data_IF_103539689629
#
_entry.id   IF_103539689629
#
_cell.length_a   1.000
_cell.length_b   1.000
_cell.length_c   1.000
_cell.angle_alpha   90.00
_cell.angle_beta   90.00
_cell.angle_gamma   90.00
#
_symmetry.space_group_name_H-M   'P 1'
#
loop_
_entity.id
_entity.type
_entity.pdbx_description
1 polymer ?
#
# COMPACT_ATOMS: atom_id res chain seq x y z
N UNK A 1 1.28 -14.69 -13.45
CA UNK A 1 2.63 -14.07 -13.13
C UNK A 1 2.52 -14.77 -11.49
N UNK A 2 4.32 -15.08 -11.57
CA UNK A 2 4.07 -15.41 -10.08
C UNK A 2 4.61 -14.44 -9.14
N UNK A 3 4.19 -13.74 -8.36
CA UNK A 3 4.22 -12.52 -7.56
C UNK A 3 5.71 -13.03 -6.73
N UNK A 4 6.67 -12.28 -6.74
CA UNK A 4 7.94 -12.72 -5.96
C UNK A 4 7.95 -13.04 -5.28
N UNK A 5 8.72 -13.91 -4.51
CA UNK A 5 8.80 -14.10 -2.95
C UNK A 5 9.26 -13.15 -1.77
N UNK A 6 8.60 -13.07 -1.02
CA UNK A 6 8.62 -11.79 0.20
C UNK A 6 10.26 -13.04 0.63
N UNK A 7 11.19 -12.25 0.36
CA UNK A 7 12.57 -12.60 0.93
C UNK A 7 12.77 -12.19 2.10
N UNK A 8 13.33 -12.67 2.94
CA UNK A 8 13.16 -11.93 4.47
C UNK A 8 15.03 -11.74 4.80
N UNK A 9 15.38 -10.64 4.69
CA UNK A 9 16.69 -10.30 4.05
C UNK A 9 17.31 -9.81 5.74
N UNK A 10 18.07 -10.81 6.40
CA UNK A 10 18.74 -11.20 7.81
C UNK A 10 19.42 -10.00 8.05
N UNK A 11 19.45 -9.04 8.67
CA UNK A 11 20.84 -8.17 9.46
C UNK A 11 20.92 -8.53 11.04
N UNK A 12 22.46 -8.68 11.02
CA UNK A 12 22.57 -9.55 12.19
C UNK A 12 22.63 -8.68 13.45
N UNK A 13 21.73 -9.00 14.06
CA UNK A 13 21.30 -8.48 15.35
C UNK A 13 21.53 -9.53 16.44
N UNK A 14 22.50 -9.26 16.79
CA UNK A 14 23.15 -9.93 18.15
C UNK A 14 23.44 -11.54 18.62
N UNK A 15 23.84 -11.56 19.93
CA UNK A 15 24.86 -12.89 20.13
C UNK A 15 23.69 -14.03 20.42
N UNK A 16 22.39 -14.20 19.57
CA UNK A 16 21.20 -15.49 19.43
C UNK A 16 20.45 -14.85 18.38
N UNK A 17 21.61 -15.31 17.52
CA UNK A 17 21.20 -15.26 15.78
C UNK A 17 19.98 -16.55 15.61
N UNK A 18 18.77 -15.77 14.59
CA UNK A 18 18.03 -16.99 14.69
C UNK A 18 18.44 -18.18 14.12
N UNK A 19 18.02 -19.28 14.47
CA UNK A 19 18.04 -20.82 13.34
C UNK A 19 17.73 -20.75 11.91
N UNK A 20 18.52 -21.47 11.12
CA UNK A 20 17.53 -21.53 10.00
C UNK A 20 16.05 -21.76 9.63
N UNK A 21 16.31 -22.83 10.71
CA UNK A 21 14.34 -23.37 10.90
C UNK A 21 13.62 -22.42 11.40
N UNK A 22 14.12 -21.38 12.43
CA UNK A 22 13.39 -20.12 12.75
C UNK A 22 12.95 -19.01 11.27
N UNK A 23 14.26 -18.93 10.58
CA UNK A 23 14.24 -17.86 9.55
C UNK A 23 12.92 -18.95 8.63
N UNK A 24 12.67 -19.89 8.41
CA UNK A 24 12.20 -20.57 7.13
C UNK A 24 10.81 -20.61 7.55
N UNK A 25 10.49 -20.44 9.77
CA UNK A 25 9.19 -19.94 10.07
C UNK A 25 8.93 -19.11 9.35
N UNK A 26 9.41 -17.66 9.91
CA UNK A 26 9.37 -16.37 9.47
C UNK A 26 8.70 -16.31 8.30
N UNK A 27 9.86 -16.62 7.36
CA UNK A 27 9.47 -16.69 6.13
C UNK A 27 8.13 -16.77 5.42
N UNK A 28 8.10 -18.47 6.06
CA UNK A 28 6.57 -18.99 5.61
C UNK A 28 5.45 -18.13 6.05
N UNK A 29 5.43 -17.56 7.60
CA UNK A 29 4.31 -16.65 7.81
C UNK A 29 4.31 -15.44 7.65
N UNK A 30 5.21 -14.76 7.24
CA UNK A 30 5.23 -13.64 6.15
C UNK A 30 4.59 -13.57 4.74
N UNK A 31 4.77 -15.05 3.87
CA UNK A 31 4.32 -15.30 2.94
C UNK A 31 2.72 -15.76 2.95
N UNK A 32 2.21 -16.24 4.54
CA UNK A 32 1.05 -16.53 4.61
C UNK A 32 0.11 -15.26 4.67
N UNK A 33 0.79 -14.41 5.53
CA UNK A 33 0.05 -13.00 6.18
C UNK A 33 -0.44 -12.25 4.89
N UNK A 34 0.75 -12.19 3.89
CA UNK A 34 0.92 -11.30 2.38
C UNK A 34 -0.48 -12.10 1.54
N UNK A 35 -0.61 -13.03 1.50
CA UNK A 35 -1.74 -14.09 0.98
C UNK A 35 -2.90 -13.71 1.17
N UNK A 36 -3.12 -13.61 2.69
CA UNK A 36 -4.33 -13.04 3.92
C UNK A 36 -4.40 -11.72 3.34
N UNK A 37 -3.96 -10.84 3.48
CA UNK A 37 -3.90 -9.52 3.14
C UNK A 37 -4.56 -9.01 1.40
N UNK A 38 -3.54 -9.97 0.45
CA UNK A 38 -4.13 -9.72 -0.79
C UNK A 38 -4.98 -10.48 -1.29
N UNK A 39 -5.81 -11.85 -0.45
CA UNK A 39 -7.19 -12.14 -0.84
C UNK A 39 -7.85 -11.34 0.22
N UNK A 40 -7.89 -10.62 1.18
CA UNK A 40 -9.00 -10.10 1.68
C UNK A 40 -9.09 -8.63 1.05
N UNK A 41 -8.33 -7.88 0.73
CA UNK A 41 -8.33 -6.54 -0.61
C UNK A 41 -9.04 -7.16 -1.85
N UNK A 42 -8.96 -8.11 -2.27
CA UNK A 42 -9.89 -8.57 -3.72
C UNK A 42 -10.71 -9.18 -3.45
N UNK A 43 -11.54 -9.69 -2.28
CA UNK A 43 -12.28 -9.77 -2.22
C UNK A 43 -13.61 -8.57 -1.12
N UNK A 44 -13.15 -7.74 -0.92
CA UNK A 44 -13.32 -6.43 -0.63
C UNK A 44 -13.11 -5.49 -1.33
N UNK A 45 -13.05 -5.63 -2.58
CA UNK A 45 -12.53 -4.75 -3.74
C UNK A 45 -13.44 -3.40 -3.92
N UNK A 46 -14.30 -3.46 -3.39
CA UNK A 46 -15.65 -1.98 -3.39
C UNK A 46 -15.03 -1.23 -2.47
N UNK A 47 -15.17 -1.82 -1.07
CA UNK A 47 -14.53 -1.41 -0.01
C UNK A 47 -13.24 -1.14 -0.15
N UNK A 48 -12.11 -1.47 -0.74
CA UNK A 48 -11.03 -0.92 -0.74
C UNK A 48 -10.74 0.31 -2.31
N UNK A 49 -11.94 0.54 -2.85
CA UNK A 49 -12.07 1.17 -4.13
C UNK A 49 -12.69 2.66 -3.53
N UNK A 50 -13.30 2.06 -2.51
CA UNK A 50 -14.25 3.65 -1.75
C UNK A 50 -13.28 4.13 -0.54
N UNK A 51 -12.14 3.43 0.38
CA UNK A 51 -10.73 3.76 0.91
C UNK A 51 -10.37 4.85 -0.31
N UNK A 52 -9.60 4.23 -1.34
CA UNK A 52 -8.94 5.00 -2.21
C UNK A 52 -9.98 6.30 -2.83
N UNK A 53 -11.06 6.38 -2.88
CA UNK A 53 -11.76 7.22 -3.26
C UNK A 53 -11.91 8.58 -2.19
N UNK A 54 -12.05 8.30 -1.31
CA UNK A 54 -11.87 9.08 -0.28
C UNK A 54 -10.98 9.48 0.15
N UNK A 55 -9.65 8.85 -0.13
CA UNK A 55 -7.67 9.36 0.25
C UNK A 55 -7.81 10.17 -1.11
N UNK A 56 -8.14 10.32 -2.40
CA UNK A 56 -8.37 10.90 -3.61
C UNK A 56 -9.07 12.15 -3.38
N UNK A 57 -10.55 12.37 -3.21
CA UNK A 57 -11.44 13.41 -2.31
C UNK A 57 -10.56 14.16 -1.32
N UNK A 58 -10.26 13.93 -0.56
CA UNK A 58 -9.07 14.57 0.78
C UNK A 58 -8.21 15.12 0.12
N UNK A 59 -6.94 14.58 -0.44
CA UNK A 59 -5.72 14.58 -1.17
C UNK A 59 -5.64 15.67 -2.02
N UNK A 60 -6.61 14.91 -3.32
CA UNK A 60 -6.42 16.21 -4.42
C UNK A 60 -7.38 17.75 -4.32
N UNK A 61 -7.96 17.78 -2.95
CA UNK A 61 -8.38 19.16 -2.51
C UNK A 61 -7.48 19.94 -1.72
N UNK A 62 -6.66 19.56 -0.71
CA UNK A 62 -6.08 19.43 -0.07
C UNK A 62 -4.40 20.26 -1.01
N UNK A 63 -3.78 19.31 -1.63
CA UNK A 63 -2.67 19.37 -2.59
C UNK A 63 -2.99 20.32 -3.48
N UNK A 64 -4.11 20.78 -4.35
CA UNK A 64 -4.83 21.56 -5.30
C UNK A 64 -4.41 22.99 -4.38
N UNK A 65 -5.19 23.09 -3.26
CA UNK A 65 -5.35 24.14 -2.46
C UNK A 65 -3.77 24.62 -1.61
N UNK A 66 -2.88 23.86 -1.55
CA UNK A 66 -1.26 24.05 -1.07
C UNK A 66 -0.43 24.59 -2.38
N UNK A 67 -0.87 23.95 -3.45
CA UNK A 67 -0.31 24.23 -4.77
C UNK A 67 -0.54 25.34 -5.50
N UNK A 68 -2.27 25.59 -5.73
CA UNK A 68 -2.46 26.80 -6.72
C UNK A 68 -2.95 27.56 -5.65
N UNK A 69 -2.30 29.03 -5.97
CA UNK A 69 -2.73 30.12 -4.59
C UNK A 69 -3.60 30.76 -5.79
N UNK A 70 -3.55 30.87 -6.96
CA UNK A 70 -4.94 31.29 -7.75
C UNK A 70 -5.72 31.01 -8.17
N UNK A 71 -7.44 31.63 -7.33
CA UNK A 71 -8.36 31.33 -7.06
C UNK A 71 -9.45 30.45 -8.85
N UNK A 72 -9.08 31.01 -9.86
CA UNK A 72 -9.81 31.02 -10.73
C UNK A 72 -8.77 29.12 -10.94
N UNK A 73 -7.38 29.52 -11.22
CA UNK A 73 -6.84 27.91 -11.57
C UNK A 73 -7.04 26.97 -10.36
N UNK A 74 -7.23 27.58 -9.20
CA UNK A 74 -7.65 26.77 -8.23
C UNK A 74 -9.15 25.39 -8.17
N UNK A 75 -9.63 26.72 -8.99
CA UNK A 75 -11.52 25.72 -9.56
C UNK A 75 -11.22 24.86 -10.60
N UNK A 76 -10.22 25.36 -11.79
CA UNK A 76 -9.92 24.63 -13.04
C UNK A 76 -9.60 23.39 -12.23
N UNK A 77 -8.16 23.46 -11.60
CA UNK A 77 -7.68 22.00 -10.58
C UNK A 77 -9.21 20.99 -10.06
N UNK A 78 -9.96 21.73 -9.28
CA UNK A 78 -10.47 20.73 -8.71
C UNK A 78 -11.40 20.41 -9.36
N UNK A 79 -12.11 20.91 -10.47
CA UNK A 79 -12.52 20.62 -11.50
C UNK A 79 -12.18 19.23 -12.31
N UNK A 80 -11.15 19.03 -12.63
CA UNK A 80 -9.75 18.08 -13.39
C UNK A 80 -9.91 17.18 -12.35
N UNK A 81 -9.78 17.27 -11.47
CA UNK A 81 -9.54 16.16 -10.57
C UNK A 81 -10.77 15.71 -10.27
N UNK A 82 -12.12 16.34 -10.43
CA UNK A 82 -13.45 15.29 -9.96
C UNK A 82 -13.79 14.67 -11.47
N UNK A 83 -13.05 15.26 -13.01
CA UNK A 83 -13.39 14.68 -14.24
C UNK A 83 -12.02 13.41 -14.25
N UNK A 84 -11.38 13.67 -13.77
CA UNK A 84 -10.07 12.22 -13.47
C UNK A 84 -10.71 11.16 -12.38
N UNK A 85 -11.89 11.19 -11.57
CA UNK A 85 -11.49 10.42 -10.70
C UNK A 85 -12.00 9.12 -11.43
N UNK A 86 -12.57 9.02 -12.24
CA UNK A 86 -12.87 7.32 -12.49
C UNK A 86 -11.47 6.81 -13.23
N UNK A 87 -10.71 7.65 -14.03
CA UNK A 87 -9.50 7.50 -14.85
C UNK A 87 -8.52 6.78 -13.31
N UNK A 88 -8.42 7.73 -12.55
CA UNK A 88 -7.42 7.44 -10.95
C UNK A 88 -8.48 6.18 -10.53
N UNK A 89 -9.64 6.07 -10.62
CA UNK A 89 -10.39 4.78 -9.69
C UNK A 89 -9.38 3.51 -10.41
N UNK A 90 -9.63 3.41 -11.39
CA UNK A 90 -8.85 2.49 -12.13
C UNK A 90 -6.87 2.41 -12.09
N UNK A 91 -6.11 3.17 -12.48
CA UNK A 91 -5.16 3.11 -12.07
C UNK A 91 -4.50 2.97 -10.21
N UNK A 92 -5.71 3.76 -9.66
CA UNK A 92 -5.28 3.45 -7.99
C UNK A 92 -5.24 2.00 -7.73
N UNK A 93 -6.24 1.32 -7.91
CA UNK A 93 -7.16 -0.04 -8.09
C UNK A 93 -5.32 -0.99 -8.33
N UNK A 94 -4.91 -0.75 -9.34
CA UNK A 94 -4.13 -1.47 -9.93
C UNK A 94 -2.48 -1.28 -9.10
N UNK A 95 -2.50 0.13 -9.24
CA UNK A 95 -1.22 0.51 -8.02
C UNK A 95 -1.28 -0.53 -7.01
N UNK A 96 -2.14 0.09 -6.03
CA UNK A 96 -2.69 -1.01 -5.02
C UNK A 96 -2.64 -2.19 -4.91
N UNK A 97 -3.02 -3.00 -5.98
CA UNK A 97 -3.04 -4.65 -5.51
C UNK A 97 -1.63 -5.14 -6.00
N UNK A 98 -0.71 -3.80 -7.00
CA UNK A 98 0.63 -4.24 -6.92
C UNK A 98 1.55 -3.93 -5.89
N UNK A 99 1.21 -3.28 -4.97
CA UNK A 99 2.19 -2.85 -4.42
C UNK A 99 2.01 -2.68 -2.69
N UNK A 100 0.19 -2.39 -2.02
CA UNK A 100 0.03 -2.09 -0.97
C UNK A 100 0.30 -3.08 -0.54
N UNK A 101 -0.31 -4.57 -0.19
CA UNK A 101 -0.52 -5.64 0.20
C UNK A 101 0.98 -5.76 0.64
N UNK A 102 2.48 -6.05 -0.24
CA UNK A 102 3.87 -5.76 -0.18
C UNK A 102 3.97 -4.73 1.11
N UNK A 103 3.72 -3.72 1.31
CA UNK A 103 4.37 -2.66 1.68
C UNK A 103 4.13 -2.59 3.08
N UNK A 104 2.38 -3.46 2.86
CA UNK A 104 1.80 -3.36 4.41
C UNK A 104 2.69 -4.66 5.27
N UNK A 105 3.12 -5.70 4.54
CA UNK A 105 3.63 -7.21 4.89
C UNK A 105 5.05 -6.69 5.70
N UNK A 106 6.06 -5.84 5.01
CA UNK A 106 7.35 -5.09 5.34
C UNK A 106 7.05 -4.12 6.37
N UNK A 107 6.13 -3.31 6.63
CA UNK A 107 6.28 -2.38 7.41
C UNK A 107 5.51 -3.09 8.76
N UNK A 108 4.59 -4.45 8.70
CA UNK A 108 4.44 -5.12 9.84
C UNK A 108 5.55 -5.68 10.13
N UNK A 109 6.01 -6.49 9.35
CA UNK A 109 7.57 -7.32 9.53
C UNK A 109 8.54 -6.25 10.38
N UNK A 110 8.74 -5.20 9.86
CA UNK A 110 10.11 -4.30 10.20
C UNK A 110 9.12 -3.62 11.47
N UNK A 111 8.42 -3.53 11.85
CA UNK A 111 7.63 -3.24 13.75
C UNK A 111 8.03 -4.71 14.17
N UNK A 112 7.91 -6.10 13.91
CA UNK A 112 8.13 -6.70 14.80
C UNK A 112 9.73 -7.08 14.80
N UNK A 113 10.36 -6.96 14.03
CA UNK A 113 11.81 -6.82 13.64
C UNK A 113 12.66 -5.96 14.43
N UNK A 114 11.81 -4.57 14.43
CA UNK A 114 13.12 -3.58 15.31
C UNK A 114 12.06 -3.45 16.96
N UNK A 115 11.97 -4.14 17.15
CA UNK A 115 11.92 -4.36 18.79
C UNK A 115 13.23 -4.63 19.96
#
# INVERSE_FOLDING_TARGET
MAKAPITVKSEPVGPLAKTAEELAVEEKRLQDLFLLIETMFLREETTVKLILECLYDIGSVNLINKKVRKRPLNRLMKYIARLSKPVFRIVAWRWFMKNCPKLLVDWLHGKVTKI
#
